data_IF_638129416977
#
_entry.id   IF_638129416977
#
_cell.length_a   1.000
_cell.length_b   1.000
_cell.length_c   1.000
_cell.angle_alpha   90.00
_cell.angle_beta   90.00
_cell.angle_gamma   90.00
#
_symmetry.space_group_name_H-M   'P 1'
#
loop_
_entity.id
_entity.type
_entity.pdbx_description
1 polymer ?
#
# COMPACT_ATOMS: atom_id res chain seq x y z
N UNK A 1 18.69 3.75 27.77
CA UNK A 1 17.51 3.97 26.50
C UNK A 1 18.89 3.42 25.23
N UNK A 2 17.95 2.79 24.48
CA UNK A 2 18.19 1.78 23.41
C UNK A 2 18.27 3.20 22.58
N UNK A 3 18.70 2.55 21.33
CA UNK A 3 19.11 3.32 19.92
C UNK A 3 17.71 3.77 19.30
N UNK A 4 16.43 2.55 19.38
CA UNK A 4 15.58 2.71 19.04
C UNK A 4 14.34 3.58 19.81
N UNK A 5 14.31 3.46 21.31
CA UNK A 5 13.48 4.18 21.99
C UNK A 5 13.79 6.06 21.56
N UNK A 6 15.28 5.92 21.18
CA UNK A 6 15.92 7.32 21.32
C UNK A 6 15.18 8.16 19.68
N UNK A 7 15.05 7.05 18.96
CA UNK A 7 14.57 7.19 17.44
C UNK A 7 13.31 7.41 17.59
N UNK A 8 12.35 7.02 18.55
CA UNK A 8 10.67 7.05 18.66
C UNK A 8 10.60 7.98 19.26
N UNK A 9 11.39 8.86 20.08
CA UNK A 9 11.12 10.38 21.04
C UNK A 9 11.12 11.02 19.93
N UNK A 10 12.43 11.01 19.16
CA UNK A 10 12.98 12.32 17.99
C UNK A 10 11.65 12.27 17.19
N UNK A 11 11.12 11.18 17.13
CA UNK A 11 9.77 10.98 15.53
C UNK A 11 8.93 12.06 16.61
N UNK A 12 8.55 11.95 18.02
CA UNK A 12 7.15 11.90 18.56
C UNK A 12 7.40 13.56 18.90
N UNK A 13 8.94 14.10 18.91
CA UNK A 13 9.09 15.57 18.82
C UNK A 13 9.08 16.29 17.83
N UNK A 14 9.29 16.01 16.92
CA UNK A 14 9.00 16.39 14.77
C UNK A 14 8.14 17.17 15.09
N UNK A 15 8.00 17.99 14.00
CA UNK A 15 6.57 18.36 13.97
C UNK A 15 5.85 17.71 12.80
N UNK A 16 4.42 17.83 13.13
CA UNK A 16 3.69 16.86 12.85
C UNK A 16 3.44 17.38 10.92
N UNK A 17 3.39 16.05 10.44
CA UNK A 17 3.37 16.53 8.61
C UNK A 17 1.81 17.26 8.55
N UNK A 18 1.96 18.62 7.79
CA UNK A 18 0.35 18.82 7.12
C UNK A 18 -0.15 17.97 6.08
N UNK A 19 -1.76 17.91 6.68
CA UNK A 19 -2.62 16.63 6.08
C UNK A 19 -2.66 16.44 4.50
N UNK A 20 -1.87 17.85 3.60
CA UNK A 20 -1.70 17.53 2.23
C UNK A 20 -1.10 16.70 1.83
N UNK A 21 0.23 16.35 2.65
CA UNK A 21 1.57 16.36 2.07
C UNK A 21 1.43 14.58 2.13
N UNK A 22 2.40 14.14 1.16
CA UNK A 22 1.95 12.96 1.36
C UNK A 22 2.84 12.22 2.48
N UNK A 23 2.60 11.21 3.00
CA UNK A 23 3.72 10.64 4.49
C UNK A 23 4.52 9.53 3.82
N UNK A 24 4.29 8.63 3.02
CA UNK A 24 5.47 7.81 1.95
C UNK A 24 6.14 8.76 1.68
N UNK A 25 5.77 9.70 0.90
CA UNK A 25 7.23 10.92 0.58
C UNK A 25 7.96 11.21 1.60
N UNK A 26 7.11 11.90 3.12
CA UNK A 26 8.72 12.08 3.92
C UNK A 26 9.01 11.43 4.71
N UNK A 27 8.65 10.33 4.98
CA UNK A 27 9.33 8.48 5.52
C UNK A 27 10.46 8.44 4.42
N UNK A 28 10.38 8.67 3.30
CA UNK A 28 11.23 8.01 1.99
C UNK A 28 12.21 9.20 2.31
N UNK A 29 12.56 10.83 2.24
CA UNK A 29 13.07 11.66 2.62
C UNK A 29 13.55 11.62 4.13
N UNK A 30 12.92 11.24 5.35
CA UNK A 30 13.82 10.82 6.50
C UNK A 30 13.88 9.88 6.90
N UNK A 31 14.13 8.65 5.87
CA UNK A 31 14.56 7.39 6.36
C UNK A 31 16.05 7.42 6.94
N UNK A 32 17.24 8.19 6.54
CA UNK A 32 18.25 8.28 7.40
C UNK A 32 18.22 8.77 8.69
N UNK A 33 17.23 9.38 9.21
CA UNK A 33 16.98 10.14 10.48
C UNK A 33 16.19 9.20 11.48
N UNK A 34 15.74 8.17 10.45
CA UNK A 34 14.57 7.36 11.49
C UNK A 34 15.26 5.85 10.62
N UNK A 35 15.45 5.24 10.64
CA UNK A 35 15.69 3.99 10.00
C UNK A 35 14.60 2.59 10.19
N UNK A 36 14.79 2.87 11.27
CA UNK A 36 13.52 1.60 11.80
C UNK A 36 12.68 2.09 11.84
N UNK A 37 12.04 3.26 12.03
CA UNK A 37 10.61 3.40 11.85
C UNK A 37 10.22 3.81 10.46
N UNK A 38 10.93 4.12 9.48
CA UNK A 38 10.65 4.22 7.89
C UNK A 38 10.44 2.99 7.48
N UNK A 39 11.11 1.70 7.74
CA UNK A 39 11.07 0.34 7.87
C UNK A 39 9.42 -0.16 8.15
N UNK A 40 8.90 0.19 9.16
CA UNK A 40 8.20 0.02 9.50
C UNK A 40 6.79 0.88 8.94
N UNK A 41 7.17 1.94 8.96
CA UNK A 41 6.15 3.16 8.32
C UNK A 41 5.82 2.72 6.82
N UNK A 42 7.16 1.89 6.18
CA UNK A 42 6.46 2.31 4.65
C UNK A 42 5.73 1.09 5.01
N UNK A 43 5.92 0.11 5.64
CA UNK A 43 4.60 -1.78 5.57
C UNK A 43 3.59 -0.92 6.17
N UNK A 44 3.05 -0.43 7.15
CA UNK A 44 1.89 0.02 7.62
C UNK A 44 0.97 0.93 6.40
N UNK A 45 1.60 2.34 6.27
CA UNK A 45 1.25 3.00 5.26
C UNK A 45 0.60 2.42 3.68
N UNK A 46 1.62 1.33 3.30
CA UNK A 46 1.75 0.71 2.27
C UNK A 46 0.27 0.06 1.98
N UNK A 47 -0.53 -0.42 3.20
CA UNK A 47 -1.32 -1.15 3.58
C UNK A 47 -2.68 -0.20 3.61
N UNK A 48 -3.25 -0.42 2.43
CA UNK A 48 -4.78 0.20 1.98
C UNK A 48 -5.69 -0.12 3.22
N UNK A 49 -5.88 0.95 3.26
CA UNK A 49 -7.14 1.35 4.90
C UNK A 49 -8.68 0.55 4.81
N UNK A 50 -8.68 0.36 3.32
CA UNK A 50 -10.02 -0.63 2.98
C UNK A 50 -9.61 -1.86 1.80
N UNK A 51 -10.55 -2.89 2.20
CA UNK A 51 -10.80 -3.76 1.38
C UNK A 51 -11.39 -3.43 -0.52
N UNK A 52 -12.07 -1.96 -0.47
CA UNK A 52 -12.98 -1.59 -1.22
C UNK A 52 -11.82 -1.38 -2.42
N UNK A 53 -10.25 -1.22 -2.46
CA UNK A 53 -9.43 -1.54 -3.83
C UNK A 53 -9.84 -2.73 -4.59
N UNK A 54 -9.67 -4.44 -3.84
CA UNK A 54 -9.69 -5.37 -4.27
C UNK A 54 -10.83 -5.38 -4.58
N UNK A 55 -11.89 -5.19 -3.88
CA UNK A 55 -13.22 -5.69 -4.34
C UNK A 55 -13.59 -5.20 -5.19
N UNK A 56 -12.80 -3.62 -5.94
CA UNK A 56 -13.41 -3.32 -6.77
C UNK A 56 -12.71 -3.81 -8.09
N UNK A 57 -11.41 -4.66 -8.17
CA UNK A 57 -11.02 -5.57 -8.82
C UNK A 57 -11.82 -6.62 -8.63
N UNK A 58 -12.27 -7.23 -8.07
CA UNK A 58 -13.26 -8.48 -8.65
C UNK A 58 -14.41 -8.27 -9.02
N UNK A 59 -15.04 -7.47 -8.66
CA UNK A 59 -16.44 -7.08 -9.11
C UNK A 59 -16.00 -6.91 -10.61
N UNK A 60 -15.15 -5.69 -11.39
CA UNK A 60 -15.02 -5.48 -12.18
C UNK A 60 -14.19 -6.36 -13.31
N UNK A 61 -13.32 -7.55 -12.53
CA UNK A 61 -13.06 -8.99 -13.03
C UNK A 61 -14.53 -9.59 -13.27
N UNK A 62 -15.13 -9.67 -12.05
CA UNK A 62 -16.39 -11.02 -12.17
C UNK A 62 -17.51 -10.16 -13.57
N UNK A 63 -17.20 -9.12 -13.57
CA UNK A 63 -18.25 -7.99 -14.90
C UNK A 63 -17.76 -8.92 -15.98
N UNK A 64 -16.53 -8.59 -16.32
CA UNK A 64 -15.67 -8.81 -17.36
C UNK A 64 -15.71 -10.59 -17.81
N UNK A 65 -15.82 -11.39 -16.91
CA UNK A 65 -15.69 -12.89 -17.27
C UNK A 65 -17.41 -13.28 -17.25
N UNK A 66 -17.72 -12.46 -16.41
CA UNK A 66 -19.43 -12.72 -16.40
C UNK A 66 -19.67 -12.43 -18.09
N UNK A 67 -20.25 -11.65 -18.35
CA UNK A 67 -20.18 -10.59 -19.76
C UNK A 67 -19.49 -11.43 -20.49
N UNK A 68 -18.66 -11.48 -20.62
CA UNK A 68 -17.54 -11.85 -22.41
C UNK A 68 -17.68 -13.89 -22.43
N UNK A 69 -17.50 -14.30 -21.20
CA UNK A 69 -16.63 -15.77 -21.77
C UNK A 69 -17.21 -16.94 -20.15
N UNK A 70 -18.11 -17.48 -20.26
CA UNK A 70 -19.16 -18.48 -19.52
C UNK A 70 -18.05 -19.69 -19.43
N UNK A 71 -17.07 -19.72 -20.39
CA UNK A 71 -16.02 -20.74 -20.54
C UNK A 71 -14.41 -20.34 -20.35
N UNK A 72 -14.09 -19.34 -19.62
CA UNK A 72 -12.66 -19.73 -18.87
C UNK A 72 -12.50 -19.99 -17.65
N UNK A 73 -11.05 -20.62 -17.74
CA UNK A 73 -10.68 -21.26 -16.70
C UNK A 73 -10.18 -20.45 -15.72
N UNK A 74 -10.30 -21.05 -14.42
CA UNK A 74 -9.13 -19.87 -13.62
C UNK A 74 -8.01 -19.50 -13.73
N UNK A 75 -7.37 -20.06 -14.07
CA UNK A 75 -5.66 -19.94 -14.51
C UNK A 75 -5.92 -18.27 -15.76
N UNK A 76 -6.68 -18.67 -16.67
CA UNK A 76 -6.89 -17.67 -17.38
C UNK A 76 -7.49 -16.48 -17.07
N UNK A 77 -8.37 -16.31 -16.03
CA UNK A 77 -8.84 -15.39 -15.25
C UNK A 77 -7.39 -14.57 -14.40
N UNK A 78 -6.99 -15.24 -13.57
CA UNK A 78 -5.84 -14.72 -12.77
C UNK A 78 -4.92 -13.85 -13.66
N UNK A 79 -4.75 -14.80 -14.86
CA UNK A 79 -3.32 -14.09 -15.89
C UNK A 79 -4.20 -12.82 -16.61
N UNK A 80 -5.64 -12.54 -16.76
CA UNK A 80 -6.36 -11.29 -17.43
C UNK A 80 -6.30 -10.51 -16.34
N UNK A 81 -6.67 -10.46 -14.98
CA UNK A 81 -6.65 -10.23 -14.11
C UNK A 81 -5.31 -9.22 -13.76
N UNK A 82 -4.35 -10.29 -13.39
CA UNK A 82 -2.64 -9.37 -13.63
C UNK A 82 -2.48 -8.53 -14.74
N UNK A 83 -2.60 -9.01 -15.78
CA UNK A 83 -2.17 -8.37 -17.08
C UNK A 83 -2.97 -6.79 -16.68
N UNK A 84 -4.06 -6.89 -16.31
CA UNK A 84 -5.23 -5.26 -16.27
C UNK A 84 -3.96 -4.52 -15.14
N UNK A 85 -4.39 -5.40 -14.26
CA UNK A 85 -3.62 -4.50 -13.37
C UNK A 85 -2.21 -3.95 -12.94
N UNK A 86 -1.70 -3.94 -14.31
CA UNK A 86 0.23 -3.99 -14.77
C UNK A 86 0.32 -3.34 -15.56
N UNK A 87 -0.54 -3.01 -16.38
CA UNK A 87 -0.20 -2.10 -17.91
C UNK A 87 -0.85 -1.00 -17.29
#
# INVERSE_FOLDING_TARGET
MTAAEIEVRRFLEAEGLARTKNPLAWWRDHSQMFPRLALIAKDVLATPATLVPSERIFSKAGELISARRSRLSKKNVDMIIFLHKNI
#
